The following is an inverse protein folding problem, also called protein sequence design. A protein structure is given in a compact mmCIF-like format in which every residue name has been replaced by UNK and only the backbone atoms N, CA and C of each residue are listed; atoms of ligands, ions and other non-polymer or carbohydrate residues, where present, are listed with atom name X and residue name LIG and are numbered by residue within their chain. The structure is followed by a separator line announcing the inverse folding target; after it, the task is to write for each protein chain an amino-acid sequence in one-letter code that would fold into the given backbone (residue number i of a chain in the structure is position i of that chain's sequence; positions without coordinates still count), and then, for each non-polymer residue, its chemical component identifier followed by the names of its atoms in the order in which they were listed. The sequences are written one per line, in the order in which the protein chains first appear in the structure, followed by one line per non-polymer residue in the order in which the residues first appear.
data_IF_906665256626
#
_entry.id   IF_906665256626
#
_cell.length_a   1.000
_cell.length_b   1.000
_cell.length_c   1.000
_cell.angle_alpha   90.00
_cell.angle_beta   90.00
_cell.angle_gamma   90.00
#
_symmetry.space_group_name_H-M   'P 1'
#
loop_
_entity.id
_entity.type
_entity.pdbx_description
1 polymer ?
#
# COMPACT_ATOMS: atom_id res chain seq x y z
N UNK A 1 -2.11 0.70 -1.98
CA UNK A 1 -1.56 -0.73 -2.41
C UNK A 1 -2.37 -1.17 -4.09
N UNK A 2 -3.74 -1.04 -3.61
CA UNK A 2 -4.78 -1.22 -4.72
C UNK A 2 -4.35 -0.03 -5.74
N UNK A 3 -4.13 0.75 -6.26
CA UNK A 3 -4.08 1.83 -6.80
C UNK A 3 -2.41 1.37 -7.41
N UNK A 4 -1.37 1.05 -6.78
CA UNK A 4 -0.29 0.57 -7.13
C UNK A 4 -0.45 -0.61 -7.94
N UNK A 5 -1.09 -1.74 -7.57
CA UNK A 5 -1.82 -2.92 -8.77
C UNK A 5 -2.43 -2.36 -10.13
N UNK A 6 -3.50 -1.56 -9.61
CA UNK A 6 -3.86 -1.26 -10.96
C UNK A 6 -3.53 0.08 -11.97
N UNK A 7 -2.30 0.37 -11.38
CA UNK A 7 -2.00 2.23 -11.87
C UNK A 7 -3.04 2.58 -12.17
N UNK A 8 -4.23 2.60 -11.71
CA UNK A 8 -5.02 3.73 -11.62
C UNK A 8 -5.70 4.62 -10.27
N UNK A 9 -6.13 5.58 -10.75
CA UNK A 9 -5.98 6.26 -9.66
C UNK A 9 -7.89 6.04 -8.64
N UNK A 10 -8.01 5.55 -7.78
CA UNK A 10 -9.16 4.64 -6.77
C UNK A 10 -10.40 5.61 -7.55
N UNK A 11 -11.54 5.19 -7.83
CA UNK A 11 -13.15 5.54 -8.07
C UNK A 11 -13.11 6.30 -9.61
N UNK A 12 -12.13 6.55 -10.00
CA UNK A 12 -11.77 7.53 -11.61
C UNK A 12 -13.08 7.80 -12.00
N UNK A 13 -14.00 6.87 -12.18
CA UNK A 13 -15.35 7.21 -13.08
C UNK A 13 -16.08 7.40 -11.86
N UNK A 14 -15.80 8.17 -10.79
CA UNK A 14 -16.82 8.48 -9.78
C UNK A 14 -17.17 10.02 -9.66
N UNK A 15 -17.91 10.71 -10.43
CA UNK A 15 -18.00 12.60 -9.86
C UNK A 15 -18.33 12.99 -8.49
N UNK A 16 -19.45 12.00 -8.24
CA UNK A 16 -20.36 12.48 -6.84
C UNK A 16 -19.32 11.94 -5.69
N UNK A 17 -18.65 12.15 -5.05
CA UNK A 17 -17.74 12.50 -4.20
C UNK A 17 -18.72 11.89 -2.61
N UNK A 18 -20.03 12.20 -2.56
CA UNK A 18 -20.62 12.41 -1.66
C UNK A 18 -21.93 11.11 -1.55
N UNK A 19 -22.05 10.62 -2.76
CA UNK A 19 -22.58 9.31 -2.86
C UNK A 19 -21.74 8.30 -2.45
N UNK A 20 -20.28 8.58 -2.98
CA UNK A 20 -19.06 7.85 -2.90
C UNK A 20 -18.68 7.65 -1.32
N UNK A 21 -18.56 8.60 -0.73
CA UNK A 21 -18.19 8.79 0.91
C UNK A 21 -19.40 7.85 1.71
N UNK A 22 -20.38 8.02 1.67
CA UNK A 22 -21.78 6.96 1.87
C UNK A 22 -21.59 5.69 0.97
N UNK A 23 -21.58 5.19 0.36
CA UNK A 23 -21.42 4.17 -0.38
C UNK A 23 -20.36 3.63 0.39
N UNK A 24 -18.93 3.83 0.39
CA UNK A 24 -18.12 3.41 1.38
C UNK A 24 -18.18 2.97 2.50
N UNK A 25 -18.98 4.08 3.33
CA UNK A 25 -19.04 3.58 4.89
C UNK A 25 -20.35 2.87 4.87
N UNK A 26 -21.00 3.20 4.21
CA UNK A 26 -22.47 1.93 4.69
C UNK A 26 -22.81 0.95 3.86
N UNK A 27 -22.21 0.68 2.35
CA UNK A 27 -22.26 -0.24 1.50
C UNK A 27 -21.35 -0.87 1.45
N UNK A 28 -19.75 -0.84 2.24
CA UNK A 28 -19.21 -1.49 1.89
C UNK A 28 -18.17 -1.17 0.91
N UNK A 29 -18.72 -0.13 -0.03
CA UNK A 29 -18.40 -0.34 -1.66
C UNK A 29 -16.75 -0.43 -1.79
N UNK A 30 -16.33 -0.84 -2.32
CA UNK A 30 -14.50 -1.23 -2.26
C UNK A 30 -14.39 -1.62 -3.82
N UNK A 31 -12.77 -1.49 -4.23
CA UNK A 31 -12.70 -1.07 -5.55
C UNK A 31 -13.00 -3.12 -6.31
N UNK A 32 -12.64 -3.42 -7.31
CA UNK A 32 -12.88 -4.63 -8.15
C UNK A 32 -11.22 -5.16 -7.88
N UNK A 33 -11.32 -6.26 -7.62
CA UNK A 33 -10.08 -7.13 -7.44
C UNK A 33 -9.61 -6.96 -9.14
N UNK A 34 -8.05 -6.66 -9.19
CA UNK A 34 -7.45 -6.62 -10.26
C UNK A 34 -6.97 -7.80 -10.85
N UNK A 35 -7.16 -8.05 -12.45
CA UNK A 35 -6.64 -9.21 -12.82
C UNK A 35 -5.66 -9.27 -13.02
N UNK A 36 -4.70 -10.35 -13.12
CA UNK A 36 -3.13 -10.61 -12.86
C UNK A 36 -2.34 -10.22 -11.52
N UNK A 37 -2.87 -9.66 -10.16
CA UNK A 37 -2.86 -9.54 -9.25
C UNK A 37 -1.83 -10.70 -8.72
N UNK A 38 -0.63 -10.44 -8.15
CA UNK A 38 -0.36 -11.70 -7.36
C UNK A 38 -0.87 -12.16 -6.16
N UNK A 39 -1.79 -13.29 -6.24
CA UNK A 39 -2.84 -13.73 -4.96
C UNK A 39 -2.45 -13.43 -3.64
N UNK A 40 -0.87 -13.32 -3.58
CA UNK A 40 -0.50 -13.40 -1.95
C UNK A 40 -0.31 -11.43 -1.59
N UNK A 41 -0.56 -11.02 -2.46
CA UNK A 41 -0.38 -9.34 -2.33
C UNK A 41 -2.10 -8.64 -2.57
N UNK A 42 -2.71 -9.40 -3.23
CA UNK A 42 -4.31 -9.15 -3.14
C UNK A 42 -4.95 -9.24 -1.90
N UNK A 43 -4.73 -10.87 -1.38
CA UNK A 43 -4.93 -10.68 -0.16
C UNK A 43 -4.61 -9.87 0.97
N UNK A 44 -3.16 -9.43 0.62
CA UNK A 44 -2.78 -8.44 1.69
C UNK A 44 -3.38 -6.92 1.67
N UNK A 45 -3.97 -6.74 0.34
CA UNK A 45 -4.56 -5.44 0.49
C UNK A 45 -5.83 -5.35 0.59
N UNK A 46 -6.63 -6.23 0.46
CA UNK A 46 -8.11 -6.64 0.84
C UNK A 46 -8.38 -6.81 2.60
N UNK A 47 -7.27 -7.61 3.13
CA UNK A 47 -7.26 -7.22 4.61
C UNK A 47 -6.91 -6.21 4.91
N UNK A 48 -6.31 -5.25 4.57
CA UNK A 48 -5.89 -3.51 5.10
C UNK A 48 -7.22 -2.84 5.43
N UNK A 49 -7.90 -3.07 4.42
CA UNK A 49 -9.34 -2.44 4.11
C UNK A 49 -10.85 -3.53 4.61
N UNK A 50 -10.60 -4.37 5.68
CA UNK A 50 -11.46 -5.54 6.18
C UNK A 50 -12.19 -3.70 6.86
N UNK A 51 -13.55 -4.62 7.01
CA UNK A 51 -14.39 -3.81 7.69
C UNK A 51 -13.99 -4.05 8.80
N UNK A 52 -13.89 -5.72 9.46
CA UNK A 52 -13.66 -5.90 10.97
C UNK A 52 -12.52 -5.23 11.23
N UNK A 53 -12.36 -4.19 11.84
CA UNK A 53 -10.92 -3.38 12.15
C UNK A 53 -10.06 -4.17 12.73
N UNK A 54 -10.33 -4.99 13.86
CA UNK A 54 -9.37 -6.02 13.94
C UNK A 54 -8.57 -7.31 13.40
N UNK A 55 -9.16 -7.28 12.04
CA UNK A 55 -8.59 -8.37 10.87
C UNK A 55 -7.36 -6.90 10.47
N UNK A 56 -7.43 -5.88 10.66
CA UNK A 56 -6.74 -5.79 9.19
C UNK A 56 -4.79 -5.69 10.18
N UNK A 57 -4.41 -5.89 9.10
CA UNK A 57 -2.83 -6.00 9.92
C UNK A 57 -2.28 -4.51 10.14
N UNK A 58 -0.99 -4.67 11.31
CA UNK A 58 -0.45 -3.89 11.36
C UNK A 58 0.59 -3.07 10.29
N UNK A 59 1.31 -2.10 10.69
CA UNK A 59 2.27 -1.86 9.37
C UNK A 59 3.34 -3.02 9.02
N UNK A 60 3.33 -3.56 10.73
CA UNK A 60 4.72 -4.59 11.03
C UNK A 60 4.38 -5.86 10.23
N UNK A 61 3.05 -6.43 9.90
CA UNK A 61 2.28 -7.71 9.49
C UNK A 61 2.46 -7.07 8.10
N UNK A 62 2.15 -5.74 7.54
CA UNK A 62 2.38 -5.57 6.19
C UNK A 62 3.88 -5.88 5.76
N UNK A 63 4.55 -5.44 6.61
CA UNK A 63 5.98 -5.04 5.90
C UNK A 63 6.44 -6.56 5.95
N UNK A 64 6.40 -7.38 7.04
CA UNK A 64 6.40 -8.69 7.15
C UNK A 64 5.73 -9.54 5.59
N UNK A 65 4.96 -9.29 5.50
CA UNK A 65 4.14 -9.92 4.42
C UNK A 65 5.00 -9.61 3.01
N UNK A 66 5.44 -8.35 2.60
CA UNK A 66 6.24 -7.84 1.49
C UNK A 66 7.85 -8.86 1.71
N UNK A 67 8.54 -8.80 2.84
CA UNK A 67 9.81 -9.75 2.99
C UNK A 67 9.49 -10.43 2.64
N UNK A 68 8.19 -11.60 2.91
CA UNK A 68 7.77 -12.72 3.03
C UNK A 68 7.67 -13.25 1.10
N UNK A 69 7.25 -12.12 -0.02
CA UNK A 69 6.91 -12.34 -0.84
C UNK A 69 7.76 -12.06 -2.00
N UNK A 70 9.35 -11.21 -1.96
CA UNK A 70 10.26 -10.87 -2.10
C UNK A 70 11.31 -11.71 -1.94
N UNK A 71 10.89 -13.05 -1.19
CA UNK A 71 11.62 -14.63 -1.79
C UNK A 71 13.29 -14.12 -1.59
N UNK A 72 13.73 -12.97 -1.02
CA UNK A 72 14.87 -12.84 -0.59
C UNK A 72 15.08 -11.41 0.25
N UNK A 73 15.24 -11.90 0.79
CA UNK A 73 16.07 -11.38 2.75
C UNK A 73 16.03 -12.13 3.66
N UNK A 74 16.83 -12.92 3.40
CA UNK A 74 17.78 -13.78 4.64
C UNK A 74 18.66 -12.83 5.28
N UNK A 75 17.65 -12.27 6.61
CA UNK A 75 19.13 -11.77 7.62
C UNK A 75 18.08 -12.76 8.57
N UNK A 76 19.45 -13.45 9.24
CA UNK A 76 19.42 -14.46 10.31
C UNK A 76 19.55 -12.78 11.60
N UNK A 77 18.52 -13.96 12.49
CA UNK A 77 18.49 -13.41 13.97
C UNK A 77 19.20 -12.21 14.35
N UNK A 78 19.16 -11.38 14.72
CA UNK A 78 19.45 -10.77 16.10
C UNK A 78 17.99 -9.30 16.61
N UNK A 79 17.38 -9.14 17.71
CA UNK A 79 16.97 -8.26 17.54
C UNK A 79 17.71 -7.14 18.27
N UNK A 80 18.65 -6.25 17.92
CA UNK A 80 18.76 -5.02 18.42
C UNK A 80 19.20 -3.73 17.63
N UNK A 81 19.62 -3.87 15.97
CA UNK A 81 19.67 -2.82 15.29
C UNK A 81 19.01 -2.25 14.26
N UNK A 82 17.20 -2.70 14.77
CA UNK A 82 16.22 -2.41 14.24
C UNK A 82 15.43 -0.74 13.82
N UNK A 83 16.37 0.07 14.84
CA UNK A 83 15.97 1.55 14.30
C UNK A 83 16.80 2.44 13.73
N UNK A 84 18.50 1.66 13.52
CA UNK A 84 19.03 2.38 12.71
C UNK A 84 19.12 2.19 11.05
N UNK A 85 18.98 0.74 10.74
CA UNK A 85 18.71 0.31 9.72
C UNK A 85 17.15 1.30 9.09
N UNK A 86 16.55 1.07 9.92
CA UNK A 86 14.92 1.76 9.49
C UNK A 86 15.15 2.70 8.37
N UNK A 87 15.98 4.05 9.24
CA UNK A 87 16.30 4.75 8.21
C UNK A 87 17.22 5.03 7.24
N UNK A 88 17.73 3.99 7.14
CA UNK A 88 18.94 3.77 5.98
C UNK A 88 17.73 3.00 4.75
N UNK A 89 17.02 2.36 5.42
CA UNK A 89 16.11 1.73 3.90
C UNK A 89 15.15 2.84 3.41
N UNK A 90 14.45 3.51 4.42
CA UNK A 90 13.86 4.52 4.50
C UNK A 90 14.34 5.70 3.88
N UNK A 91 15.35 6.13 3.85
CA UNK A 91 16.39 7.39 2.91
C UNK A 91 16.41 6.30 1.21
N UNK A 92 16.51 4.61 1.25
CA UNK A 92 16.47 4.53 -0.09
C UNK A 92 15.25 4.43 -0.75
N UNK A 93 14.67 4.45 -0.57
CA UNK A 93 13.09 4.53 -0.94
C UNK A 93 12.37 5.62 -0.54
N UNK A 94 13.10 6.96 -0.55
CA UNK A 94 12.38 8.17 -0.56
C UNK A 94 12.84 8.44 -2.10
N UNK A 95 11.56 8.53 -3.14
CA UNK A 95 11.39 9.03 -4.73
C UNK A 95 11.84 10.67 -3.73
N UNK A 96 12.55 10.89 -4.22
CA UNK A 96 13.13 12.79 -4.15
C UNK A 96 11.79 13.70 -4.89
N UNK A 97 10.92 13.31 -3.82
CA UNK A 97 9.80 14.24 -4.77
C UNK A 97 10.09 15.97 -4.54
N UNK A 98 10.69 16.22 -4.43
CA UNK A 98 11.34 17.44 -4.85
C UNK A 98 11.64 17.43 -6.24
N UNK A 99 12.48 16.27 -6.87
CA UNK A 99 12.59 16.20 -8.03
C UNK A 99 11.85 16.38 -8.82
N UNK A 100 10.42 15.85 -8.36
CA UNK A 100 9.09 15.51 -9.20
C UNK A 100 8.30 16.70 -9.30
N UNK A 101 8.38 17.49 -8.27
CA UNK A 101 7.31 19.05 -8.13
C UNK A 101 8.16 19.79 -8.72
N UNK A 102 9.60 19.73 -9.26
CA UNK A 102 10.57 20.89 -9.95
C UNK A 102 10.29 20.56 -11.59
N UNK A 103 9.98 19.42 -11.65
CA UNK A 103 9.74 18.67 -13.38
C UNK A 103 8.75 19.58 -13.71
N UNK A 104 7.48 19.15 -12.88
CA UNK A 104 5.76 19.80 -13.00
C UNK A 104 6.03 20.96 -13.36
N UNK A 105 7.20 22.21 -12.63
CA UNK A 105 6.82 23.60 -12.51
C UNK A 105 7.63 24.28 -13.96
N UNK A 106 8.00 23.49 -14.81
CA UNK A 106 8.34 24.24 -16.12
C UNK A 106 8.04 24.17 -17.49
N UNK A 107 6.32 23.79 -17.52
CA UNK A 107 5.92 23.52 -18.43
C UNK A 107 4.51 24.95 -18.84
#
# INVERSE_FOLDING_TARGET
MWEISSGHPPFEHIDDKIALATSIVNNNTREKLVPNTPEKYEKLYTKCWSQEPQLRPTINEILDEFERMDGNLIYESQTSTKSLEYHQFTSNLIVDWNKELNNNQSN
#
